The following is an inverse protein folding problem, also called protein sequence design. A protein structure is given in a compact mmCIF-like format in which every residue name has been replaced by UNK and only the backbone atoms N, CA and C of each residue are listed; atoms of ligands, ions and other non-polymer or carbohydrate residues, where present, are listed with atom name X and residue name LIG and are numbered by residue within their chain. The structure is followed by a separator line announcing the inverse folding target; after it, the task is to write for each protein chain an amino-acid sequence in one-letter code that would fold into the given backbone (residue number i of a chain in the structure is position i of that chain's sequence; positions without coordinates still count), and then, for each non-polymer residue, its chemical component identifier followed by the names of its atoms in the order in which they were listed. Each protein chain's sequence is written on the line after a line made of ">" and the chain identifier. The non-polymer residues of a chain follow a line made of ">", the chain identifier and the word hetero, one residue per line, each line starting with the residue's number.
data_IF_046178904814
#
_entry.id   IF_046178904814
#
_cell.length_a   1.000
_cell.length_b   1.000
_cell.length_c   1.000
_cell.angle_alpha   90.00
_cell.angle_beta   90.00
_cell.angle_gamma   90.00
#
_symmetry.space_group_name_H-M   'P 1'
#
loop_
_entity.id
_entity.type
_entity.pdbx_description
1 polymer ?
#
# COMPACT_ATOMS: atom_id res chain seq x y z
N UNK A 1 -16.18 5.44 -4.94
CA UNK A 1 -15.28 5.08 -6.19
C UNK A 1 -14.68 3.46 -6.29
N UNK A 2 -15.27 2.86 -5.48
CA UNK A 2 -14.95 2.04 -5.78
C UNK A 2 -16.33 1.14 -6.11
N UNK A 3 -17.16 1.63 -6.81
CA UNK A 3 -18.25 0.75 -7.06
C UNK A 3 -18.54 0.39 -8.49
N UNK A 4 -18.25 -0.47 -8.89
CA UNK A 4 -18.48 -1.20 -10.18
C UNK A 4 -17.50 -1.18 -11.28
N UNK A 5 -16.54 -1.15 -11.15
CA UNK A 5 -16.03 -1.33 -12.43
C UNK A 5 -16.35 -3.14 -13.17
N UNK A 6 -16.61 -3.20 -14.35
CA UNK A 6 -16.92 -4.33 -15.55
C UNK A 6 -15.78 -5.51 -15.17
N UNK A 7 -14.43 -5.07 -15.11
CA UNK A 7 -13.54 -6.02 -15.05
C UNK A 7 -12.81 -6.48 -13.99
N UNK A 8 -12.29 -8.08 -14.32
CA UNK A 8 -12.42 -9.10 -12.79
C UNK A 8 -10.91 -8.85 -12.41
N UNK A 9 -10.05 -7.69 -13.35
CA UNK A 9 -8.73 -7.21 -12.91
C UNK A 9 -8.04 -6.01 -13.61
N UNK A 10 -8.72 -4.94 -12.63
CA UNK A 10 -8.27 -3.92 -13.01
C UNK A 10 -6.94 -3.88 -12.79
N UNK A 11 -6.11 -2.66 -14.04
CA UNK A 11 -4.81 -2.68 -13.95
C UNK A 11 -4.55 -0.97 -12.81
N UNK A 12 -3.78 -1.06 -11.93
CA UNK A 12 -3.65 0.34 -11.42
C UNK A 12 -2.35 0.58 -11.79
N UNK A 13 -1.60 1.99 -12.33
CA UNK A 13 -0.24 2.24 -12.09
C UNK A 13 -0.05 3.26 -11.04
N UNK A 14 0.89 2.90 -10.38
CA UNK A 14 1.33 3.37 -9.41
C UNK A 14 3.03 3.95 -9.39
N UNK A 15 3.07 5.29 -9.58
CA UNK A 15 4.14 6.08 -9.99
C UNK A 15 4.69 6.36 -8.81
N UNK A 16 6.03 6.74 -8.40
CA UNK A 16 5.90 7.54 -6.92
C UNK A 16 6.57 6.42 -6.14
N UNK A 17 5.86 5.25 -6.08
CA UNK A 17 5.73 4.36 -4.63
C UNK A 17 6.73 2.94 -5.03
N UNK A 18 7.34 2.97 -4.20
CA UNK A 18 8.43 1.83 -4.11
C UNK A 18 7.43 0.07 -4.46
N UNK A 19 7.56 -0.49 -4.82
CA UNK A 19 7.42 -1.56 -4.75
C UNK A 19 7.28 -2.54 -3.32
N UNK A 20 8.69 -2.25 -2.48
CA UNK A 20 8.82 -2.79 -1.32
C UNK A 20 7.83 -2.42 -0.90
N UNK A 21 7.80 -0.72 -0.14
CA UNK A 21 7.12 -0.41 0.31
C UNK A 21 5.69 -0.53 -0.08
N UNK A 22 4.96 -0.77 -0.51
CA UNK A 22 3.92 -1.24 -1.22
C UNK A 22 3.11 -2.39 -0.59
N UNK A 23 4.18 -3.07 -0.94
CA UNK A 23 3.78 -5.03 -0.10
C UNK A 23 3.75 -4.91 1.34
N UNK A 24 4.40 -3.76 1.65
CA UNK A 24 4.40 -3.81 3.21
C UNK A 24 3.04 -3.44 3.93
N UNK A 25 2.87 -2.22 3.10
CA UNK A 25 1.40 -1.67 3.47
C UNK A 25 0.24 -2.72 3.10
N UNK A 26 0.22 -3.60 1.80
CA UNK A 26 -0.78 -4.67 1.77
C UNK A 26 -0.75 -5.70 2.68
N UNK A 27 0.55 -6.23 3.07
CA UNK A 27 0.69 -7.03 4.24
C UNK A 27 -0.44 -6.33 5.75
N UNK A 28 -0.04 -5.16 5.53
CA UNK A 28 -0.71 -4.43 6.83
C UNK A 28 -2.55 -4.59 6.54
N UNK A 29 -2.41 -4.05 5.21
CA UNK A 29 -4.21 -4.25 5.49
C UNK A 29 -4.96 -5.48 5.39
N UNK A 30 -3.82 -6.40 4.75
CA UNK A 30 -4.70 -7.79 4.53
C UNK A 30 -4.46 -8.51 6.23
N UNK A 31 -3.58 -8.22 6.91
CA UNK A 31 -3.38 -8.93 8.29
C UNK A 31 -3.30 -8.20 9.42
N UNK A 32 -3.88 -6.82 9.15
CA UNK A 32 -3.78 -6.02 10.62
C UNK A 32 -2.52 -5.95 10.85
N UNK A 33 -1.07 -6.18 10.40
CA UNK A 33 0.14 -6.00 10.74
C UNK A 33 1.34 -6.13 10.10
N UNK A 34 2.33 -5.58 10.08
CA UNK A 34 3.42 -5.72 9.16
C UNK A 34 4.59 -5.44 10.16
N UNK A 35 5.98 -5.98 9.85
CA UNK A 35 7.38 -5.99 10.30
C UNK A 35 8.03 -5.14 9.38
N UNK A 36 8.53 -4.09 9.69
CA UNK A 36 9.60 -3.03 8.49
C UNK A 36 10.83 -3.05 9.32
N UNK A 37 12.11 -3.51 8.39
CA UNK A 37 13.03 -2.82 9.03
C UNK A 37 13.41 -1.51 9.57
N UNK A 38 13.57 -1.08 10.23
CA UNK A 38 13.90 0.22 10.75
C UNK A 38 14.48 1.82 9.96
N UNK A 39 15.56 1.03 9.49
CA UNK A 39 15.76 2.01 8.40
C UNK A 39 14.75 2.26 7.26
N UNK A 40 13.81 0.94 7.25
CA UNK A 40 12.52 1.69 6.29
C UNK A 40 11.13 2.11 6.52
N UNK A 41 11.43 1.95 7.70
CA UNK A 41 10.36 2.64 8.51
C UNK A 41 9.34 4.07 7.63
N UNK A 42 9.95 5.09 7.12
CA UNK A 42 10.19 6.33 6.99
C UNK A 42 9.00 5.72 5.16
N UNK A 43 10.07 4.98 4.12
CA UNK A 43 9.14 4.80 3.30
C UNK A 43 7.62 3.94 3.71
N UNK A 44 7.81 3.14 4.26
CA UNK A 44 6.35 2.66 4.72
C UNK A 44 5.37 3.81 5.05
N UNK A 45 5.98 4.53 5.75
CA UNK A 45 4.86 5.68 6.34
C UNK A 45 4.73 6.47 5.09
N UNK A 46 5.17 7.04 4.51
CA UNK A 46 5.27 8.08 3.17
C UNK A 46 3.98 7.39 2.35
N UNK A 47 4.58 6.03 2.08
CA UNK A 47 3.63 5.47 1.09
C UNK A 47 2.33 5.44 1.88
N UNK A 48 2.39 4.79 2.96
CA UNK A 48 0.90 4.37 3.66
C UNK A 48 -0.16 5.62 3.57
N UNK A 49 0.39 6.87 3.84
CA UNK A 49 0.43 8.16 3.81
C UNK A 49 -0.08 8.80 2.20
N UNK A 50 0.55 8.29 1.36
CA UNK A 50 -0.08 8.75 -0.02
C UNK A 50 -1.09 8.18 -0.10
N UNK A 51 -1.84 6.73 0.05
CA UNK A 51 -2.55 5.94 -0.17
C UNK A 51 -3.56 6.13 0.87
N UNK A 52 -3.16 6.87 1.84
CA UNK A 52 -4.47 7.51 2.99
C UNK A 52 -4.91 6.37 3.66
N UNK A 53 -4.37 5.55 3.89
CA UNK A 53 -4.15 4.65 4.63
C UNK A 53 -4.42 5.10 6.57
N UNK A 54 -5.46 4.41 7.05
CA UNK A 54 -5.49 4.76 8.80
C UNK A 54 -5.58 3.62 9.32
N UNK A 55 -4.80 3.36 10.43
CA UNK A 55 -5.15 2.09 11.12
C UNK A 55 -4.83 2.65 12.89
#
# INVERSE_FOLDING_TARGET
>A
ILSESPESHPIITMDGISAYDLNHVLEFVYLGRVSVYQENISGFMDTAQFLRIDG
#
